data_IF_047383423068
#
_entry.id   IF_047383423068
#
_cell.length_a   1.000
_cell.length_b   1.000
_cell.length_c   1.000
_cell.angle_alpha   90.00
_cell.angle_beta   90.00
_cell.angle_gamma   90.00
#
_symmetry.space_group_name_H-M   'P 1'
#
loop_
_entity.id
_entity.type
_entity.pdbx_description
1 polymer ?
#
# COMPACT_ATOMS: atom_id res chain seq x y z
N UNK A 1 12.92 1.37 15.92
CA UNK A 1 12.03 0.91 15.26
C UNK A 1 11.17 -0.56 15.70
N UNK A 2 9.64 -0.13 15.83
CA UNK A 2 9.32 -0.65 16.72
C UNK A 2 8.25 -1.80 15.44
N UNK A 3 8.03 -2.81 15.63
CA UNK A 3 7.25 -3.77 14.99
C UNK A 3 5.71 -4.22 16.29
N UNK A 4 4.82 -4.14 16.08
CA UNK A 4 3.83 -4.51 16.20
C UNK A 4 2.93 -5.25 15.53
N UNK A 5 3.41 -6.19 15.39
CA UNK A 5 2.57 -7.26 14.50
C UNK A 5 1.41 -7.69 15.20
N UNK A 6 -0.07 -7.81 15.14
CA UNK A 6 -0.98 -8.42 16.42
C UNK A 6 -1.76 -7.10 17.07
N UNK A 7 -1.91 -6.18 16.42
CA UNK A 7 -2.85 -4.89 16.83
C UNK A 7 -4.17 -5.45 16.77
N UNK A 8 -5.12 -5.96 17.31
CA UNK A 8 -6.37 -6.05 17.52
C UNK A 8 -7.17 -4.84 17.26
N UNK A 9 -7.97 -4.96 16.46
CA UNK A 9 -8.72 -3.77 15.68
C UNK A 9 -10.22 -4.18 15.74
N UNK A 10 -11.14 -3.24 16.73
CA UNK A 10 -12.46 -3.74 16.50
C UNK A 10 -13.29 -2.54 15.43
N UNK A 11 -14.23 -2.90 14.58
CA UNK A 11 -15.15 -1.60 14.07
C UNK A 11 -16.52 -2.57 14.02
N UNK A 12 -17.67 -1.14 14.86
CA UNK A 12 -18.88 -1.19 15.12
C UNK A 12 -19.47 -1.17 13.43
N UNK A 13 -19.98 -1.69 12.53
CA UNK A 13 -20.50 -1.22 11.67
C UNK A 13 -22.33 -1.50 12.06
N UNK A 14 -23.22 -0.65 12.40
CA UNK A 14 -24.70 -0.73 12.73
C UNK A 14 -24.35 -1.29 13.80
N UNK A 15 -25.51 -2.87 13.90
CA UNK A 15 -25.13 -3.58 14.74
C UNK A 15 -24.44 -4.51 14.87
N UNK A 16 -23.51 -4.99 14.17
CA UNK A 16 -22.38 -5.84 14.05
C UNK A 16 -21.13 -5.42 14.31
N UNK A 17 -20.68 -5.61 14.82
CA UNK A 17 -18.91 -6.03 15.25
C UNK A 17 -18.01 -6.86 14.76
N UNK A 18 -16.73 -6.46 13.73
CA UNK A 18 -15.90 -7.00 13.26
C UNK A 18 -14.83 -6.85 14.29
N UNK A 19 -13.96 -7.95 14.46
CA UNK A 19 -12.72 -7.76 14.51
C UNK A 19 -11.69 -8.41 13.46
N UNK A 20 -10.58 -7.79 13.46
CA UNK A 20 -9.27 -7.74 12.51
C UNK A 20 -7.89 -7.63 12.95
N UNK A 21 -7.02 -8.36 12.89
CA UNK A 21 -6.12 -7.77 13.38
C UNK A 21 -4.77 -7.33 12.49
N UNK A 22 -4.39 -6.04 12.96
CA UNK A 22 -3.58 -5.23 12.07
C UNK A 22 -2.07 -5.33 12.44
N UNK A 23 -1.31 -4.10 11.91
CA UNK A 23 0.37 -4.48 12.40
C UNK A 23 0.21 -2.66 12.49
N UNK A 24 1.28 -2.13 13.19
CA UNK A 24 1.68 -0.88 13.35
C UNK A 24 3.16 -0.76 13.26
N UNK A 25 3.57 0.05 12.61
CA UNK A 25 5.00 0.35 12.62
C UNK A 25 5.37 1.55 13.26
N UNK A 26 6.40 1.89 14.20
CA UNK A 26 6.55 2.89 14.33
C UNK A 26 8.24 3.36 14.12
N UNK A 27 8.09 4.44 13.45
CA UNK A 27 9.46 4.90 13.19
C UNK A 27 10.20 5.55 14.49
N UNK A 28 11.16 5.42 14.66
CA UNK A 28 12.42 6.51 15.47
C UNK A 28 12.67 7.19 14.83
N UNK A 29 13.32 8.31 14.67
CA UNK A 29 14.48 9.00 13.91
C UNK A 29 14.05 10.37 13.69
N UNK A 30 15.20 11.07 13.48
CA UNK A 30 14.59 12.88 12.82
C UNK A 30 14.34 12.53 11.74
N UNK A 31 13.11 13.10 11.25
CA UNK A 31 12.31 13.08 10.15
C UNK A 31 11.94 14.42 9.40
N UNK A 32 12.55 14.77 8.49
CA UNK A 32 12.19 16.24 7.71
C UNK A 32 10.53 16.25 7.84
N UNK A 33 10.43 18.01 8.26
CA UNK A 33 8.93 17.94 8.18
C UNK A 33 7.63 17.75 7.65
N UNK A 34 8.02 17.58 5.76
CA UNK A 34 7.04 17.61 5.00
C UNK A 34 7.33 16.04 4.48
N UNK A 35 6.12 15.21 4.57
CA UNK A 35 6.52 13.82 4.19
C UNK A 35 5.01 13.76 3.49
N UNK A 36 4.94 12.09 2.63
CA UNK A 36 4.48 11.57 2.28
C UNK A 36 4.15 10.33 1.41
N UNK A 37 3.19 9.74 1.23
CA UNK A 37 3.48 8.41 0.62
C UNK A 37 2.03 8.24 -0.47
N UNK A 38 2.62 7.27 -1.13
CA UNK A 38 1.01 6.04 -1.53
C UNK A 38 2.00 4.63 -1.41
N UNK A 39 0.31 3.89 -0.81
CA UNK A 39 0.95 2.50 -0.14
C UNK A 39 -0.16 1.84 -1.06
N UNK A 40 0.28 0.72 -1.61
CA UNK A 40 -0.84 -0.71 -2.46
C UNK A 40 -0.40 -1.33 -1.70
N UNK A 41 -1.70 -2.22 -1.46
CA UNK A 41 -2.13 -3.39 -1.05
C UNK A 41 -2.69 -4.46 -2.02
N UNK A 42 -2.39 -4.89 -3.06
CA UNK A 42 -3.14 -5.69 -4.38
C UNK A 42 -3.34 -7.50 -4.08
N UNK A 43 -4.52 -7.20 -4.06
CA UNK A 43 -4.77 -8.97 -4.25
C UNK A 43 -5.73 -9.48 -5.00
N UNK A 44 -5.06 -10.83 -6.18
CA UNK A 44 -4.85 -11.24 -7.10
C UNK A 44 -5.35 -12.79 -6.82
N UNK A 45 -6.55 -13.37 -6.85
CA UNK A 45 -7.21 -14.44 -6.05
C UNK A 45 -6.25 -15.78 -6.67
N UNK A 46 -6.03 -15.77 -8.06
CA UNK A 46 -5.04 -16.89 -8.72
C UNK A 46 -3.71 -16.18 -8.94
N UNK A 47 -2.75 -15.21 -8.41
CA UNK A 47 -1.44 -15.06 -8.67
C UNK A 47 -1.12 -14.39 -7.09
N UNK A 48 -1.25 -13.84 -6.23
CA UNK A 48 -0.54 -13.49 -5.23
C UNK A 48 -0.68 -11.90 -4.71
N UNK A 49 0.17 -11.52 -3.83
CA UNK A 49 -0.21 -10.69 -3.44
C UNK A 49 0.92 -9.49 -3.80
N UNK A 50 0.73 -8.65 -4.02
CA UNK A 50 1.69 -6.76 -4.59
C UNK A 50 1.90 -5.94 -3.59
N UNK A 51 2.73 -5.44 -3.02
CA UNK A 51 2.83 -4.18 -2.44
C UNK A 51 3.68 -3.30 -2.88
N UNK A 52 3.10 -2.23 -3.20
CA UNK A 52 4.09 -1.01 -3.69
C UNK A 52 4.02 0.14 -3.12
N UNK A 53 4.71 1.22 -2.83
CA UNK A 53 4.82 1.91 -2.45
C UNK A 53 5.83 3.44 -2.56
N UNK A 54 5.54 4.67 -2.78
CA UNK A 54 6.33 5.41 -3.33
C UNK A 54 5.71 6.74 -2.14
N UNK A 55 7.02 6.96 -1.15
CA UNK A 55 7.31 7.93 -0.15
C UNK A 55 8.36 8.89 -0.33
N UNK A 56 8.27 9.98 0.15
CA UNK A 56 8.78 11.43 0.32
C UNK A 56 9.03 11.35 1.79
N UNK A 57 10.18 12.02 1.77
CA UNK A 57 10.26 12.26 3.31
C UNK A 57 11.43 13.74 3.26
N UNK A 58 10.97 14.75 3.39
CA UNK A 58 11.72 16.08 2.85
C UNK A 58 12.12 15.81 1.13
N UNK A 59 13.64 15.68 0.68
CA UNK A 59 14.04 15.06 -0.71
C UNK A 59 14.45 14.04 -0.54
N UNK A 60 14.59 13.01 0.28
CA UNK A 60 14.44 11.28 0.33
C UNK A 60 13.20 11.30 -0.89
N UNK A 61 13.57 10.03 -1.67
CA UNK A 61 12.86 9.55 -2.08
C UNK A 61 13.12 7.67 -1.57
N UNK A 62 11.64 6.99 -1.00
CA UNK A 62 11.74 5.93 -1.11
C UNK A 62 10.34 5.47 -2.27
N UNK A 63 10.98 4.22 -2.82
CA UNK A 63 9.79 3.27 -3.31
C UNK A 63 10.27 1.75 -3.52
N UNK A 64 9.13 1.21 -3.53
CA UNK A 64 9.14 -0.14 -3.43
C UNK A 64 8.03 -0.85 -4.62
N UNK A 65 8.74 -2.11 -4.96
CA UNK A 65 7.52 -3.02 -5.65
C UNK A 65 7.56 -4.69 -4.82
N UNK A 66 6.86 -5.35 -4.09
CA UNK A 66 7.19 -6.40 -4.37
C UNK A 66 5.71 -7.25 -3.96
N UNK A 67 6.50 -8.64 -5.01
CA UNK A 67 5.29 -9.82 -5.26
C UNK A 67 5.47 -10.48 -4.03
N UNK A 68 4.55 -11.27 -3.57
CA UNK A 68 4.45 -12.02 -2.91
C UNK A 68 3.33 -12.80 -3.72
N UNK A 69 4.41 -13.84 -4.07
CA UNK A 69 4.03 -15.16 -5.82
C UNK A 69 3.46 -16.39 -4.41
N UNK A 70 1.73 -16.34 -5.27
CA UNK A 70 1.33 -17.84 -4.89
C UNK A 70 0.98 -18.42 -5.69
N UNK A 71 1.06 -18.38 -7.04
CA UNK A 71 0.65 -18.81 -8.16
C UNK A 71 1.09 -20.65 -8.48
N UNK A 72 2.37 -20.85 -7.27
CA UNK A 72 2.85 -22.62 -7.78
C UNK A 72 2.97 -22.76 -6.07
N UNK A 73 2.16 -23.76 -6.10
CA UNK A 73 1.92 -24.48 -4.71
C UNK A 73 3.08 -25.16 -4.41
N UNK A 74 3.30 -24.53 -3.12
CA UNK A 74 4.06 -25.09 -2.23
C UNK A 74 5.16 -24.21 -1.79
N UNK A 75 5.53 -23.03 -2.34
CA UNK A 75 6.78 -22.31 -2.24
C UNK A 75 6.26 -20.63 -2.23
N UNK A 76 5.66 -20.48 -1.38
CA UNK A 76 5.77 -18.81 -1.27
C UNK A 76 7.17 -17.61 -1.12
N UNK A 77 7.25 -17.36 -2.11
CA UNK A 77 8.62 -15.91 -2.30
C UNK A 77 8.10 -15.25 -2.59
N UNK A 78 8.56 -14.00 -2.13
CA UNK A 78 8.62 -12.37 -1.96
C UNK A 78 9.84 -12.63 -2.98
N UNK A 79 9.27 -11.87 -4.48
CA UNK A 79 10.25 -11.46 -5.09
C UNK A 79 10.45 -9.70 -5.11
N UNK A 80 11.35 -9.16 -5.35
CA UNK A 80 12.10 -7.80 -5.40
C UNK A 80 11.55 -7.49 -6.72
N UNK A 81 10.77 -6.02 -7.26
CA UNK A 81 11.07 -5.57 -8.38
C UNK A 81 12.05 -4.74 -8.05
N UNK A 82 12.94 -4.06 -9.84
CA UNK A 82 13.67 -3.21 -9.84
C UNK A 82 13.09 -2.30 -10.84
N UNK A 83 13.74 -1.31 -10.69
CA UNK A 83 13.34 0.13 -11.64
C UNK A 83 11.84 0.50 -11.50
N UNK A 84 11.36 0.53 -9.83
CA UNK A 84 10.02 0.73 -9.31
C UNK A 84 9.84 2.12 -9.84
N UNK A 85 8.29 2.17 -10.14
CA UNK A 85 7.64 3.52 -10.22
C UNK A 85 5.86 3.30 -9.55
N UNK A 86 5.87 4.43 -9.13
CA UNK A 86 4.63 4.70 -8.58
C UNK A 86 3.82 6.18 -8.93
N UNK A 87 2.44 6.02 -9.88
CA UNK A 87 1.58 6.59 -10.16
C UNK A 87 0.48 7.03 -9.48
N UNK A 88 -0.80 8.04 -9.69
CA UNK A 88 -1.74 8.11 -9.21
C UNK A 88 -2.73 6.22 -10.03
N UNK A 89 -2.56 6.33 -10.62
CA UNK A 89 -3.35 5.33 -11.33
C UNK A 89 -3.03 4.05 -11.56
N UNK A 90 -1.46 3.91 -11.62
CA UNK A 90 -0.53 2.56 -11.42
C UNK A 90 0.76 2.51 -10.78
N UNK A 91 1.26 1.21 -10.48
CA UNK A 91 2.23 0.95 -10.15
C UNK A 91 3.35 -0.15 -11.14
N UNK A 92 4.48 -0.03 -11.08
CA UNK A 92 5.50 -0.41 -11.90
C UNK A 92 6.63 -1.32 -11.65
N UNK A 93 7.19 -2.34 -12.03
CA UNK A 93 8.50 -2.55 -11.90
C UNK A 93 9.00 -3.51 -13.09
N UNK A 94 10.58 -4.34 -12.54
CA UNK A 94 11.21 -5.52 -13.56
C UNK A 94 10.97 -6.40 -12.21
N UNK A 95 10.95 -7.57 -12.41
CA UNK A 95 10.94 -8.75 -11.87
C UNK A 95 11.75 -9.72 -12.27
N UNK A 96 13.31 -9.82 -12.10
CA UNK A 96 13.76 -10.93 -13.12
C UNK A 96 13.87 -10.43 -14.67
N UNK A 97 13.63 -10.73 -15.46
CA UNK A 97 13.08 -10.53 -17.24
C UNK A 97 12.26 -9.69 -17.44
N UNK A 98 11.06 -9.99 -16.51
CA UNK A 98 9.35 -9.50 -16.37
C UNK A 98 9.23 -7.91 -15.91
N UNK A 99 8.50 -7.35 -17.29
CA UNK A 99 7.30 -6.10 -16.76
C UNK A 99 6.41 -6.73 -16.02
N UNK A 100 6.45 -6.07 -14.58
CA UNK A 100 5.25 -6.07 -13.98
C UNK A 100 4.46 -4.46 -13.92
N UNK A 101 3.65 -4.43 -14.48
CA UNK A 101 2.50 -3.04 -14.60
C UNK A 101 1.23 -3.80 -13.61
N UNK A 102 1.32 -2.81 -12.40
CA UNK A 102 -0.52 -2.69 -11.77
C UNK A 102 -1.03 -1.47 -12.19
N UNK A 103 -2.49 -2.04 -12.67
CA UNK A 103 -3.22 -0.75 -12.80
C UNK A 103 -4.12 -0.63 -11.69
N UNK A 104 -5.04 0.66 -11.07
CA UNK A 104 -6.29 0.99 -10.52
C UNK A 104 -7.02 1.54 -11.27
N UNK A 105 -8.24 0.85 -11.29
CA UNK A 105 -9.48 1.13 -11.39
C UNK A 105 -10.16 2.71 -11.44
N UNK A 106 -10.91 2.54 -12.08
CA UNK A 106 -11.44 4.52 -12.14
C UNK A 106 -12.38 3.87 -10.59
N UNK A 107 -13.33 3.19 -11.11
CA UNK A 107 -14.40 2.70 -10.15
C UNK A 107 -13.60 2.77 -8.38
N UNK A 108 -14.25 3.14 -7.40
CA UNK A 108 -14.37 3.04 -6.02
C UNK A 108 -15.45 2.03 -5.11
N UNK A 109 -14.96 0.78 -4.69
CA UNK A 109 -16.08 0.21 -4.10
C UNK A 109 -15.81 0.83 -2.38
N UNK A 110 -14.97 0.98 -1.90
CA UNK A 110 -15.36 2.23 -0.69
C UNK A 110 -14.35 3.13 -0.48
N UNK A 111 -14.24 4.31 0.01
CA UNK A 111 -13.37 5.26 0.76
C UNK A 111 -13.59 5.90 1.94
N UNK A 112 -12.74 5.88 2.79
CA UNK A 112 -12.06 6.41 4.20
C UNK A 112 -11.07 7.43 3.95
N UNK A 113 -11.27 8.54 4.89
CA UNK A 113 -10.58 9.21 4.82
C UNK A 113 -10.35 10.16 6.33
N UNK A 114 -9.45 10.95 6.86
CA UNK A 114 -9.15 11.19 8.00
C UNK A 114 -7.76 12.05 8.14
N UNK A 115 -8.09 13.44 9.17
CA UNK A 115 -6.61 14.43 8.93
C UNK A 115 -6.18 13.07 10.57
N UNK A 116 -4.90 13.10 10.30
CA UNK A 116 -4.06 12.59 11.31
C UNK A 116 -3.15 13.90 12.26
N UNK A 117 -4.41 14.36 13.38
CA UNK A 117 -3.16 15.03 14.07
C UNK A 117 -3.11 14.77 15.07
N UNK A 118 -1.77 15.31 16.07
CA UNK A 118 -1.33 15.52 17.15
C UNK A 118 -2.00 16.96 18.24
N UNK A 119 -2.49 16.37 18.72
CA UNK A 119 -3.26 17.92 19.88
C UNK A 119 -2.00 19.06 20.61
N UNK A 120 -0.76 17.98 20.70
CA UNK A 120 0.21 18.48 21.96
C UNK A 120 1.35 19.30 20.37
N UNK A 121 0.86 18.74 18.78
CA UNK A 121 2.05 19.25 18.19
C UNK A 121 1.65 20.07 16.78
N UNK A 122 2.49 20.43 15.93
CA UNK A 122 1.97 20.93 14.84
C UNK A 122 1.70 20.21 13.19
N UNK A 123 2.13 18.90 13.92
CA UNK A 123 1.55 17.62 13.28
C UNK A 123 -0.10 17.41 12.70
N UNK A 124 -0.15 17.47 11.05
CA UNK A 124 -1.24 17.65 10.82
C UNK A 124 -1.08 16.46 9.49
N UNK A 125 -1.72 15.08 9.33
CA UNK A 125 -2.15 14.55 7.43
C UNK A 125 -3.14 13.87 7.29
N UNK A 126 -2.91 14.31 5.92
CA UNK A 126 -4.57 13.94 5.09
C UNK A 126 -4.20 12.53 4.76
N UNK A 127 -5.03 11.42 5.52
CA UNK A 127 -4.87 10.21 5.14
C UNK A 127 -6.39 9.54 4.27
N UNK A 128 -5.89 9.07 3.05
CA UNK A 128 -6.80 8.50 2.66
C UNK A 128 -7.01 7.51 2.12
N UNK A 129 -7.78 6.42 1.91
CA UNK A 129 -7.67 4.70 2.10
C UNK A 129 -9.16 4.69 1.03
N UNK A 130 -8.80 4.04 -0.32
CA UNK A 130 -9.57 3.52 -1.49
C UNK A 130 -9.15 2.42 -1.75
N UNK A 131 -10.18 1.86 -1.75
CA UNK A 131 -10.93 0.02 -1.76
C UNK A 131 -11.20 0.04 -3.40
N UNK A 132 -10.77 -0.62 -4.32
CA UNK A 132 -11.00 -0.47 -5.54
C UNK A 132 -10.50 -1.75 -6.47
N UNK A 133 -10.73 -1.96 -7.55
CA UNK A 133 -10.52 -3.11 -8.74
C UNK A 133 -8.76 -2.70 -9.20
N UNK A 134 -8.45 -3.60 -9.51
CA UNK A 134 -6.54 -4.02 -9.99
C UNK A 134 -6.38 -4.70 -10.69
N UNK A 135 -5.98 -4.26 -11.81
CA UNK A 135 -5.31 -5.29 -12.91
C UNK A 135 -3.72 -5.47 -13.13
N UNK A 136 -3.57 -6.86 -12.97
CA UNK A 136 -1.96 -7.25 -13.38
C UNK A 136 -1.81 -7.46 -14.79
N UNK A 137 -0.60 -6.52 -15.63
CA UNK A 137 -0.46 -6.72 -16.34
C UNK A 137 0.94 -7.54 -16.57
N UNK A 138 1.34 -7.99 -17.45
CA UNK A 138 2.73 -8.59 -17.44
C UNK A 138 3.55 -9.06 -18.99
N UNK A 139 4.65 -8.01 -19.10
CA UNK A 139 5.04 -7.50 -20.29
C UNK A 139 3.69 -7.50 -21.72
N UNK A 140 3.15 -6.34 -20.67
CA UNK A 140 2.01 -5.77 -21.65
C UNK A 140 0.74 -6.82 -21.45
N UNK A 141 0.68 -7.94 -21.51
CA UNK A 141 -0.77 -8.69 -21.17
C UNK A 141 -1.27 -8.74 -20.15
N UNK A 142 -2.79 -8.94 -20.06
CA UNK A 142 -3.34 -8.83 -18.90
C UNK A 142 -3.30 -10.32 -18.05
N UNK A 143 -2.46 -10.51 -16.68
CA UNK A 143 -2.56 -11.89 -16.38
C UNK A 143 -3.17 -12.33 -15.42
N UNK A 144 -4.30 -10.84 -14.46
CA UNK A 144 -4.90 -11.44 -13.57
C UNK A 144 -6.08 -10.29 -12.86
N UNK A 145 -6.89 -10.21 -12.48
CA UNK A 145 -7.64 -9.32 -12.22
C UNK A 145 -8.06 -9.68 -10.48
N UNK A 146 -8.38 -8.58 -9.96
CA UNK A 146 -8.16 -8.48 -8.52
C UNK A 146 -8.82 -7.13 -7.61
N UNK A 147 -7.97 -6.98 -6.13
CA UNK A 147 -8.68 -5.96 -5.82
C UNK A 147 -7.43 -5.06 -4.90
N UNK A 148 -7.50 -4.30 -4.74
CA UNK A 148 -6.62 -3.20 -4.09
C UNK A 148 -7.30 -2.28 -2.91
N UNK A 149 -6.54 -2.32 -1.60
CA UNK A 149 -6.19 -0.89 -0.53
C UNK A 149 -5.52 -0.23 -1.44
N UNK A 150 -5.38 0.99 -1.76
CA UNK A 150 -4.83 2.11 -1.92
C UNK A 150 -4.75 2.97 -1.06
N UNK A 151 -3.63 3.31 0.23
CA UNK A 151 -3.78 4.10 0.88
C UNK A 151 -2.33 5.43 0.48
N UNK A 152 -2.97 6.55 0.89
CA UNK A 152 -2.18 7.48 0.78
C UNK A 152 -1.94 8.86 1.46
N UNK A 153 -0.95 9.20 2.21
CA UNK A 153 -0.97 10.03 3.42
C UNK A 153 0.01 11.27 2.85
N UNK A 154 -0.11 12.48 3.42
CA UNK A 154 0.50 13.76 3.31
C UNK A 154 0.31 14.66 4.18
N UNK A 155 1.25 15.05 4.31
CA UNK A 155 1.30 16.42 5.53
C UNK A 155 2.35 16.79 6.17
N UNK A 156 2.72 17.34 7.55
CA UNK A 156 3.54 17.53 8.13
C UNK A 156 3.82 16.75 9.21
N UNK A 157 5.31 16.60 10.05
CA UNK A 157 6.17 15.52 11.21
C UNK A 157 5.94 17.27 12.00
N UNK A 158 6.06 16.69 13.55
CA UNK A 158 6.41 18.11 14.25
C UNK A 158 8.04 17.99 14.64
#
# INVERSE_FOLDING_TARGET
MLHQPQLLGTVRIGNQTQTAVGYCKIYEGQYPKFWGYHFVHAFFPNYGIIWSADATFGQEKYNYFKLLDMSKDGEKKILHGSASYHGQASAHAQINTQSYHLRFGQKTFGSWSSILRNYTSTMESDLHLDYKHAVLEIDGQKISEGVCIKESCFGTLA
#
